data_IF_997520074821
#
_entry.id   IF_997520074821
#
_cell.length_a   1.000
_cell.length_b   1.000
_cell.length_c   1.000
_cell.angle_alpha   90.00
_cell.angle_beta   90.00
_cell.angle_gamma   90.00
#
_symmetry.space_group_name_H-M   'P 1'
#
loop_
_entity.id
_entity.type
_entity.pdbx_description
1 polymer ?
#
# COMPACT_ATOMS: atom_id res chain seq x y z
N UNK A 1 -0.50 -14.53 5.84
CA UNK A 1 0.35 -13.31 5.66
C UNK A 1 0.48 -12.13 4.41
N UNK A 2 1.58 -11.42 4.50
CA UNK A 2 1.46 -9.71 3.84
C UNK A 2 1.23 -10.08 2.46
N UNK A 3 1.19 -10.75 1.27
CA UNK A 3 0.81 -10.75 -0.38
C UNK A 3 -0.44 -11.46 0.38
N UNK A 4 -1.05 -11.94 1.11
CA UNK A 4 -1.99 -12.64 0.73
C UNK A 4 -3.64 -11.38 1.00
N UNK A 5 -2.75 -10.60 2.14
CA UNK A 5 -3.77 -9.15 2.65
C UNK A 5 -3.80 -8.44 1.93
N UNK A 6 -2.27 -8.37 0.96
CA UNK A 6 -2.46 -7.84 -0.24
C UNK A 6 -3.23 -7.18 -1.22
N UNK A 7 -3.24 -9.04 -1.59
CA UNK A 7 -3.80 -9.43 -2.80
C UNK A 7 -5.35 -9.31 -2.63
N UNK A 8 -5.78 -9.20 -1.01
CA UNK A 8 -6.98 -9.61 -0.72
C UNK A 8 -7.78 -7.49 -0.77
N UNK A 9 -6.84 -7.07 -0.36
CA UNK A 9 -7.27 -5.65 -0.45
C UNK A 9 -7.01 -5.04 -1.58
N UNK A 10 -6.14 -4.75 -2.80
CA UNK A 10 -6.32 -4.40 -3.84
C UNK A 10 -7.23 -5.33 -4.97
N UNK A 11 -7.50 -6.40 -4.90
CA UNK A 11 -8.72 -7.01 -5.50
C UNK A 11 -10.08 -7.12 -5.31
N UNK A 12 -10.24 -6.87 -4.24
CA UNK A 12 -11.73 -7.73 -3.24
C UNK A 12 -12.05 -8.46 -3.47
N UNK A 13 -10.87 -9.78 -4.08
CA UNK A 13 -11.37 -11.14 -3.96
C UNK A 13 -10.36 -11.69 -2.74
N UNK A 14 -10.99 -13.10 -2.53
CA UNK A 14 -10.42 -13.67 -1.51
C UNK A 14 -9.47 -14.73 -1.82
N UNK A 15 -8.47 -14.71 -1.19
CA UNK A 15 -7.16 -15.61 -1.19
C UNK A 15 -7.78 -16.93 -1.13
N UNK A 16 -8.09 -17.00 0.08
CA UNK A 16 -9.13 -18.43 0.25
C UNK A 16 -9.60 -19.55 -0.72
N UNK A 17 -9.78 -18.92 -1.29
CA UNK A 17 -10.90 -19.59 -2.58
C UNK A 17 -9.92 -19.84 -3.70
N UNK A 18 -8.31 -20.01 -3.71
CA UNK A 18 -7.57 -20.04 -4.42
C UNK A 18 -7.00 -22.00 -3.80
N UNK A 19 -6.27 -22.70 -4.45
CA UNK A 19 -5.83 -23.81 -3.90
C UNK A 19 -5.17 -23.80 -2.58
N UNK A 20 -4.85 -24.97 -1.75
CA UNK A 20 -4.32 -24.98 -0.70
C UNK A 20 -2.50 -24.79 -0.95
N UNK A 21 -2.30 -24.15 -0.39
CA UNK A 21 -0.83 -23.26 -0.79
C UNK A 21 -0.72 -22.55 -1.58
N UNK A 22 -1.71 -22.06 -2.44
CA UNK A 22 -1.65 -21.43 -3.33
C UNK A 22 -1.62 -19.56 -3.43
N UNK A 23 -0.69 -18.81 -3.83
CA UNK A 23 -0.66 -17.36 -3.23
C UNK A 23 -0.79 -16.84 -4.88
N UNK A 24 -1.49 -16.60 -5.07
CA UNK A 24 -2.33 -15.29 -6.31
C UNK A 24 -0.92 -14.58 -6.59
N UNK A 25 -0.07 -13.84 -5.87
CA UNK A 25 0.93 -13.66 -6.01
C UNK A 25 2.26 -14.24 -6.86
N UNK A 26 2.41 -15.59 -6.57
CA UNK A 26 3.41 -16.30 -7.32
C UNK A 26 2.80 -17.36 -8.08
N UNK A 27 1.47 -17.32 -8.11
CA UNK A 27 0.26 -17.85 -9.14
C UNK A 27 0.39 -17.45 -10.26
N UNK A 28 -1.11 -17.26 -10.29
CA UNK A 28 -1.85 -16.45 -11.34
C UNK A 28 -1.71 -14.90 -11.24
N UNK A 29 -0.94 -13.89 -10.59
CA UNK A 29 -0.73 -12.38 -10.88
C UNK A 29 0.53 -12.94 -11.39
N UNK A 30 0.93 -13.50 -11.47
CA UNK A 30 2.71 -13.66 -12.33
C UNK A 30 2.47 -13.36 -14.29
N UNK A 31 1.45 -13.85 -14.35
CA UNK A 31 1.36 -14.03 -15.96
C UNK A 31 -0.52 -13.65 -16.38
N UNK A 32 -1.71 -13.75 -15.47
CA UNK A 32 -2.48 -12.87 -15.89
C UNK A 32 -2.80 -11.41 -14.99
N UNK A 33 -3.53 -10.76 -15.59
CA UNK A 33 -4.14 -9.36 -14.97
C UNK A 33 -5.54 -9.48 -14.34
N UNK A 34 -5.41 -8.79 -13.54
CA UNK A 34 -6.66 -8.61 -12.61
C UNK A 34 -7.40 -7.58 -12.57
N UNK A 35 -8.75 -7.39 -12.32
CA UNK A 35 -9.64 -6.19 -11.41
C UNK A 35 -8.89 -5.57 -9.73
N UNK A 36 -8.34 -4.88 -9.81
CA UNK A 36 -7.92 -4.29 -8.89
C UNK A 36 -9.18 -2.70 -8.52
N UNK A 37 -8.55 -2.17 -7.19
CA UNK A 37 -8.46 -1.02 -7.30
C UNK A 37 -7.75 0.34 -7.74
N UNK A 38 -6.60 -0.41 -8.51
CA UNK A 38 -6.19 0.83 -9.65
C UNK A 38 -6.52 0.68 -11.09
N UNK A 39 -7.37 0.00 -11.41
CA UNK A 39 -8.04 -0.30 -12.93
C UNK A 39 -9.38 0.44 -12.22
N UNK A 40 -10.23 -0.07 -11.32
CA UNK A 40 -11.36 0.89 -10.95
C UNK A 40 -11.24 2.11 -11.12
N UNK A 41 -10.04 2.92 -10.57
CA UNK A 41 -9.88 4.23 -10.38
C UNK A 41 -9.55 4.97 -11.93
N UNK A 42 -8.66 4.24 -12.17
CA UNK A 42 -7.68 4.72 -13.60
C UNK A 42 -8.94 4.95 -14.99
N UNK A 43 -10.21 4.21 -14.67
CA UNK A 43 -11.35 4.17 -15.01
C UNK A 43 -11.89 5.71 -15.36
N UNK A 44 -12.25 6.09 -14.05
CA UNK A 44 -12.18 8.00 -13.75
C UNK A 44 -11.06 8.93 -13.13
N UNK A 45 -9.94 8.56 -14.12
CA UNK A 45 -9.13 9.42 -14.85
C UNK A 45 -7.82 9.68 -13.50
N UNK A 46 -7.95 8.60 -12.11
CA UNK A 46 -6.75 8.46 -10.84
C UNK A 46 -5.36 7.89 -11.71
N UNK A 47 -4.21 7.98 -11.05
CA UNK A 47 -2.82 7.92 -11.16
C UNK A 47 -2.38 6.77 -9.66
N UNK A 48 -2.40 5.58 -10.25
CA UNK A 48 -1.85 4.67 -9.37
C UNK A 48 -0.14 4.12 -9.12
N UNK A 49 -0.17 4.26 -7.84
CA UNK A 49 1.34 4.79 -7.01
C UNK A 49 1.60 3.47 -6.39
N UNK A 50 2.59 2.67 -6.37
CA UNK A 50 3.13 2.12 -4.91
C UNK A 50 4.65 2.56 -4.97
N UNK A 51 4.32 2.74 -3.07
CA UNK A 51 5.85 3.01 -2.22
C UNK A 51 5.78 1.86 -1.47
N UNK A 52 6.87 1.12 -1.58
CA UNK A 52 7.75 -0.08 -0.82
C UNK A 52 8.82 0.10 -0.41
N UNK A 53 9.53 0.51 0.67
CA UNK A 53 10.56 0.71 1.58
C UNK A 53 11.41 -0.19 1.59
N UNK A 54 11.30 -1.78 0.67
CA UNK A 54 11.81 -2.53 0.59
C UNK A 54 12.04 -2.99 -1.05
N UNK A 55 12.77 -4.03 -1.40
CA UNK A 55 13.11 -4.55 -2.88
C UNK A 55 11.87 -4.81 -3.28
N UNK A 56 12.40 -4.46 -4.42
CA UNK A 56 10.96 -4.41 -6.06
C UNK A 56 10.69 -5.76 -6.26
N UNK A 57 11.48 -6.76 -6.51
CA UNK A 57 11.61 -8.07 -6.76
C UNK A 57 10.91 -8.97 -5.40
N UNK A 58 10.93 -8.58 -3.92
CA UNK A 58 10.69 -9.18 -2.86
C UNK A 58 9.00 -9.62 -2.95
N UNK A 59 8.48 -10.86 -3.39
CA UNK A 59 7.20 -11.59 -3.49
C UNK A 59 6.91 -11.33 -5.22
N UNK A 60 8.04 -11.00 -5.95
CA UNK A 60 7.86 -10.61 -7.38
C UNK A 60 6.77 -9.72 -7.66
N UNK A 61 6.09 -8.30 -6.84
CA UNK A 61 6.00 -7.23 -7.06
C UNK A 61 6.15 -6.28 -8.27
N UNK A 62 7.39 -6.13 -8.78
CA UNK A 62 7.55 -5.60 -9.91
C UNK A 62 6.77 -5.94 -11.17
N UNK A 63 6.56 -7.34 -11.40
CA UNK A 63 5.36 -7.95 -12.61
C UNK A 63 4.02 -7.89 -11.89
N UNK A 64 4.00 -8.54 -10.77
CA UNK A 64 2.31 -8.36 -10.17
C UNK A 64 1.83 -6.95 -9.94
N UNK A 65 2.20 -5.97 -9.59
CA UNK A 65 1.78 -4.08 -9.95
C UNK A 65 1.65 -3.71 -11.39
N UNK A 66 2.69 -4.90 -12.14
CA UNK A 66 2.10 -4.36 -13.37
C UNK A 66 0.60 -4.99 -14.13
N UNK A 67 0.58 -6.29 -13.84
CA UNK A 67 -0.93 -6.67 -13.83
C UNK A 67 -1.82 -6.63 -12.92
N UNK A 68 -1.58 -5.70 -11.45
CA UNK A 68 -3.09 -4.65 -11.17
C UNK A 68 -3.12 -3.58 -11.42
N UNK A 69 -2.05 -3.34 -12.45
CA UNK A 69 -2.79 -1.85 -13.59
C UNK A 69 -2.48 -0.56 -12.39
N UNK A 70 -1.30 -0.99 -11.47
CA UNK A 70 -0.05 0.91 -11.38
C UNK A 70 0.28 1.30 -12.48
N UNK A 71 0.29 2.45 -12.38
CA UNK A 71 1.32 3.40 -12.71
C UNK A 71 2.24 3.44 -12.82
N UNK A 72 3.16 3.75 -11.27
CA UNK A 72 4.73 3.54 -11.06
C UNK A 72 4.55 3.00 -9.65
N UNK A 73 5.84 2.52 -9.66
CA UNK A 73 6.28 1.72 -8.20
C UNK A 73 7.50 1.73 -7.59
N UNK A 74 7.94 2.77 -6.63
CA UNK A 74 9.07 3.32 -6.17
C UNK A 74 9.05 2.23 -4.97
N UNK A 75 10.34 1.71 -5.39
CA UNK A 75 10.92 0.87 -4.50
C UNK A 75 12.68 1.27 -3.60
N UNK A 76 12.77 0.55 -2.78
CA UNK A 76 13.74 1.19 -1.94
C UNK A 76 14.70 1.38 -2.93
N UNK A 77 15.57 0.65 -4.42
CA UNK A 77 16.32 0.94 -5.28
C UNK A 77 16.19 2.33 -5.20
N UNK A 78 15.01 3.08 -5.58
CA UNK A 78 14.63 4.47 -6.06
C UNK A 78 14.93 5.63 -4.65
N UNK A 79 15.07 5.07 -3.77
CA UNK A 79 15.13 6.09 -2.91
C UNK A 79 16.34 6.30 -2.01
N UNK A 80 16.94 7.74 -1.59
CA UNK A 80 18.33 8.07 -0.71
C UNK A 80 17.74 7.97 0.35
N UNK A 81 18.98 7.94 0.93
CA UNK A 81 19.42 8.27 2.79
C UNK A 81 18.56 7.29 3.21
N UNK A 82 18.29 5.90 2.78
CA UNK A 82 17.98 5.21 4.10
C UNK A 82 18.96 4.52 5.40
N UNK A 83 18.07 4.43 6.03
CA UNK A 83 18.46 3.93 7.22
C UNK A 83 18.10 2.49 7.71
N UNK A 84 18.81 1.98 7.98
CA UNK A 84 18.51 0.56 8.83
C UNK A 84 18.19 0.21 10.36
N UNK A 85 17.17 -0.31 10.69
CA UNK A 85 16.88 -1.06 12.11
C UNK A 85 18.04 -1.47 12.12
N UNK A 86 18.09 -2.29 13.44
CA UNK A 86 18.67 -3.45 13.97
C UNK A 86 18.65 -4.65 13.45
N UNK A 87 17.36 -4.93 12.79
CA UNK A 87 17.30 -6.49 12.01
C UNK A 87 17.64 -6.28 10.73
N UNK A 88 18.06 -5.16 10.22
CA UNK A 88 18.63 -4.74 8.68
C UNK A 88 17.16 -3.84 7.97
N UNK A 89 16.22 -3.68 8.31
CA UNK A 89 15.05 -3.57 7.78
C UNK A 89 14.66 -1.44 7.51
N UNK A 90 14.91 -1.26 6.53
CA UNK A 90 14.72 0.24 6.18
C UNK A 90 13.85 1.05 6.71
N UNK A 91 13.90 1.62 7.29
CA UNK A 91 13.07 2.37 8.72
C UNK A 91 11.95 3.42 7.99
N UNK A 92 10.83 3.64 8.17
CA UNK A 92 9.34 4.10 7.91
C UNK A 92 9.56 5.47 7.52
N UNK A 93 10.73 6.47 7.85
CA UNK A 93 10.34 7.77 7.92
C UNK A 93 10.35 8.17 5.93
N UNK A 94 11.51 7.24 5.97
CA UNK A 94 11.72 7.40 4.15
C UNK A 94 10.22 7.87 3.05
N UNK A 95 9.17 6.83 3.77
CA UNK A 95 7.85 6.35 3.15
C UNK A 95 7.28 7.90 3.24
N UNK A 96 7.25 8.85 4.29
CA UNK A 96 6.38 10.15 3.97
C UNK A 96 7.21 10.98 2.89
N UNK A 97 8.40 11.29 2.53
CA UNK A 97 8.24 12.02 1.40
C UNK A 97 8.38 11.60 0.62
N UNK A 98 8.50 9.97 0.23
CA UNK A 98 8.17 9.58 -1.36
C UNK A 98 7.15 9.19 -1.56
N UNK A 99 5.65 9.25 -0.29
CA UNK A 99 4.14 8.88 -0.48
C UNK A 99 3.89 10.84 -1.50
N UNK A 100 4.13 11.61 -0.60
CA UNK A 100 3.91 13.38 -1.16
C UNK A 100 5.03 13.55 -2.49
N UNK A 101 6.17 13.06 -2.40
CA UNK A 101 6.77 13.25 -4.14
C UNK A 101 5.63 12.31 -5.08
N UNK A 102 5.24 11.16 -4.42
CA UNK A 102 4.16 10.39 -5.62
C UNK A 102 3.32 11.21 -6.01
N UNK A 103 2.83 12.17 -5.05
CA UNK A 103 1.00 12.99 -5.40
C UNK A 103 1.65 14.25 -5.58
N UNK A 104 3.00 14.77 -5.57
CA UNK A 104 3.23 15.74 -6.66
C UNK A 104 3.50 15.91 -7.77
N UNK A 105 3.48 14.53 -8.15
CA UNK A 105 4.23 13.77 -9.50
C UNK A 105 2.98 13.79 -10.71
N UNK A 106 2.12 13.87 -10.41
CA UNK A 106 0.64 13.86 -11.27
C UNK A 106 0.34 15.32 -10.70
N UNK A 107 -0.84 15.85 -11.82
CA UNK A 107 -2.04 16.93 -11.59
C UNK A 107 -3.57 16.70 -11.41
N UNK A 108 -3.48 15.15 -11.58
CA UNK A 108 -5.16 14.74 -10.93
C UNK A 108 -4.77 14.10 -9.67
N UNK A 109 -6.26 13.39 -9.79
CA UNK A 109 -5.95 12.35 -8.37
C UNK A 109 -5.29 11.21 -7.98
N UNK A 110 -4.68 10.82 -7.16
CA UNK A 110 -3.90 9.89 -7.29
C UNK A 110 -4.71 8.81 -5.94
N UNK A 111 -4.30 7.19 -6.53
CA UNK A 111 -4.18 6.68 -5.80
C UNK A 111 -2.60 6.26 -4.95
N UNK A 112 -2.27 5.72 -3.67
CA UNK A 112 -1.09 5.48 -3.36
C UNK A 112 -0.97 4.31 -2.45
N UNK A 113 -0.65 3.09 -2.90
CA UNK A 113 -0.50 1.92 -1.93
C UNK A 113 0.71 2.08 -1.27
N UNK A 114 1.12 2.54 -0.13
CA UNK A 114 1.89 2.54 1.05
C UNK A 114 2.41 1.03 1.43
N UNK A 115 3.46 0.53 1.49
CA UNK A 115 3.77 -0.86 2.15
C UNK A 115 4.73 -0.64 2.84
N UNK A 116 5.19 -0.81 4.25
CA UNK A 116 5.86 -0.38 5.48
C UNK A 116 6.48 -1.57 5.97
N UNK A 117 7.83 -1.93 6.07
CA UNK A 117 8.45 -3.04 6.48
C UNK A 117 9.15 -2.73 7.86
N UNK A 118 9.20 -1.75 8.35
CA UNK A 118 10.86 -1.29 9.68
C UNK A 118 9.81 -2.06 11.20
N UNK A 119 8.49 -2.82 11.10
CA UNK A 119 8.23 -3.62 12.10
C UNK A 119 8.57 -4.88 11.89
N UNK A 120 8.99 -5.26 10.68
CA UNK A 120 8.56 -6.53 10.76
C UNK A 120 9.44 -7.52 11.43
N UNK A 121 9.29 -8.52 12.06
CA UNK A 121 10.20 -9.75 12.17
C UNK A 121 11.61 -10.53 11.05
N UNK A 122 11.98 -11.36 11.82
CA UNK A 122 12.48 -11.46 13.13
C UNK A 122 12.79 -10.76 14.17
N UNK A 123 12.03 -11.04 15.15
CA UNK A 123 12.91 -9.75 16.56
C UNK A 123 14.09 -10.46 17.67
N UNK A 124 14.54 -11.50 16.81
CA UNK A 124 15.91 -12.00 17.36
C UNK A 124 17.33 -11.29 17.54
N UNK A 125 16.98 -10.31 18.20
CA UNK A 125 18.00 -8.89 18.45
C UNK A 125 18.22 -8.64 20.06
N UNK A 126 19.68 -9.12 20.39
CA UNK A 126 20.18 -8.35 21.30
C UNK A 126 20.19 -6.79 21.42
N UNK A 127 19.16 -6.55 22.21
CA UNK A 127 19.05 -4.92 22.16
C UNK A 127 20.12 -4.18 22.84
N UNK A 128 21.34 -3.79 22.00
CA UNK A 128 22.32 -2.64 22.20
C UNK A 128 21.41 -1.40 23.06
N UNK A 129 21.86 -1.01 23.86
CA UNK A 129 21.29 0.73 23.92
C UNK A 129 19.89 0.68 24.97
N UNK A 130 20.14 2.17 24.98
CA UNK A 130 18.57 2.57 26.01
C UNK A 130 17.53 2.50 25.24
N UNK A 131 16.36 2.10 25.01
CA UNK A 131 14.93 1.96 24.44
C UNK A 131 13.53 2.31 25.66
N UNK A 132 13.08 3.70 24.70
CA UNK A 132 12.37 4.63 25.52
C UNK A 132 11.37 3.66 25.81
N UNK A 133 10.40 3.07 25.70
CA UNK A 133 10.23 1.89 25.81
C UNK A 133 10.48 0.65 26.70
N UNK A 134 10.21 0.14 27.15
CA UNK A 134 10.15 -1.31 28.01
C UNK A 134 8.61 -1.97 28.65
N UNK A 135 8.95 -3.45 27.99
CA UNK A 135 8.26 -4.14 28.05
C UNK A 135 8.45 -4.98 29.09
N UNK A 136 7.55 -5.53 30.06
CA UNK A 136 7.45 -6.41 31.35
C UNK A 136 6.60 -7.15 31.26
N UNK A 137 7.17 -8.41 31.85
CA UNK A 137 6.06 -9.61 31.98
C UNK A 137 4.99 -10.20 30.94
N UNK A 138 6.48 -10.71 29.62
CA UNK A 138 6.42 -10.81 28.87
C UNK A 138 6.45 -12.59 29.15
N UNK A 139 6.52 -13.56 28.55
CA UNK A 139 7.47 -14.67 28.46
C UNK A 139 8.61 -14.78 28.78
N UNK A 140 9.30 -16.17 29.56
CA UNK A 140 10.26 -15.75 29.89
C UNK A 140 11.17 -15.58 28.07
N UNK A 141 12.47 -14.92 28.45
CA UNK A 141 13.26 -15.13 27.52
C UNK A 141 12.82 -14.20 26.05
N UNK A 142 11.48 -13.34 26.04
CA UNK A 142 10.68 -12.83 24.61
C UNK A 142 11.13 -11.33 25.37
N UNK A 143 11.12 -10.79 26.20
CA UNK A 143 11.26 -9.00 26.67
C UNK A 143 11.94 -8.29 26.06
N UNK A 144 12.93 -8.67 25.57
CA UNK A 144 13.75 -8.26 24.65
C UNK A 144 13.12 -8.18 23.03
N UNK A 145 12.03 -8.86 22.68
CA UNK A 145 11.91 -8.59 21.84
C UNK A 145 10.27 -8.18 21.36
N UNK A 146 9.38 -8.22 22.55
CA UNK A 146 8.34 -7.13 22.86
C UNK A 146 9.25 -6.12 22.69
N UNK A 147 10.11 -5.66 23.77
CA UNK A 147 10.72 -4.05 23.69
C UNK A 147 10.93 -3.66 22.44
N UNK A 148 11.89 -4.39 22.19
CA UNK A 148 12.45 -3.89 20.30
C UNK A 148 10.91 -3.52 19.62
N UNK A 149 10.17 -4.85 19.27
CA UNK A 149 8.34 -4.53 18.45
C UNK A 149 8.08 -3.63 18.44
N UNK A 150 7.74 -3.13 20.33
CA UNK A 150 6.57 -1.96 20.66
C UNK A 150 7.79 -0.65 20.48
N UNK A 151 8.75 -0.52 20.48
CA UNK A 151 9.50 1.12 19.66
C UNK A 151 9.75 0.70 18.17
N UNK A 152 10.16 -0.18 17.29
CA UNK A 152 9.34 -0.06 16.26
C UNK A 152 8.42 1.01 15.79
N UNK A 153 6.84 0.10 16.52
CA UNK A 153 5.40 0.78 16.60
C UNK A 153 5.69 1.75 16.65
N UNK A 154 6.34 2.30 17.68
CA UNK A 154 6.42 4.18 18.27
C UNK A 154 6.89 4.83 17.26
N UNK A 155 8.08 4.40 16.28
CA UNK A 155 8.41 5.07 15.12
C UNK A 155 7.56 4.96 13.92
N UNK A 156 7.20 3.93 13.91
CA UNK A 156 5.94 3.85 12.54
C UNK A 156 4.80 4.60 12.99
N UNK A 157 3.95 4.94 14.28
CA UNK A 157 3.23 6.15 14.91
C UNK A 157 3.51 7.23 14.70
N UNK A 158 5.04 8.01 14.75
CA UNK A 158 5.38 8.82 14.95
C UNK A 158 5.39 9.43 12.54
N UNK A 159 6.05 8.37 12.17
CA UNK A 159 5.85 8.40 10.89
C UNK A 159 4.55 8.52 10.22
N UNK A 160 3.30 8.24 10.96
CA UNK A 160 1.84 8.26 10.18
C UNK A 160 1.70 9.78 10.22
N UNK A 161 1.92 10.05 12.10
CA UNK A 161 1.96 11.42 12.46
C UNK A 161 2.09 12.54 11.42
N UNK A 162 3.58 11.99 11.09
CA UNK A 162 4.22 13.27 10.14
C UNK A 162 3.45 13.06 8.79
N UNK A 163 2.88 11.76 8.06
CA UNK A 163 2.08 11.85 6.92
C UNK A 163 0.55 12.37 6.79
N UNK A 164 0.37 12.50 8.20
CA UNK A 164 -1.29 12.95 8.59
C UNK A 164 -1.29 14.43 8.31
N UNK A 165 0.15 14.80 8.40
CA UNK A 165 0.02 16.43 9.30
C UNK A 165 0.77 16.73 7.68
N UNK A 166 1.37 16.12 6.69
CA UNK A 166 1.45 16.51 5.77
C UNK A 166 0.48 16.86 5.09
N UNK A 167 -0.76 15.12 4.73
CA UNK A 167 -1.77 15.99 4.08
C UNK A 167 -2.55 16.83 4.44
N UNK A 168 -2.80 17.01 5.78
CA UNK A 168 -3.49 18.13 6.34
C UNK A 168 -3.27 19.37 5.55
N UNK A 169 -2.01 19.64 4.94
CA UNK A 169 -1.81 20.95 4.66
C UNK A 169 -1.86 21.28 3.19
N UNK A 170 -1.70 19.95 2.68
CA UNK A 170 -2.42 20.04 1.18
C UNK A 170 -3.52 20.25 1.02
N UNK A 171 -4.12 21.01 0.02
CA UNK A 171 -5.77 21.98 -0.58
C UNK A 171 -6.11 20.60 -1.08
N UNK A 172 -6.51 19.31 -0.82
CA UNK A 172 -6.56 18.52 -1.25
C UNK A 172 -7.50 17.45 -0.63
N UNK A 173 -8.66 17.12 -1.25
CA UNK A 173 -9.42 16.32 0.10
C UNK A 173 -8.33 14.32 -0.22
N UNK A 174 -8.13 13.87 1.02
CA UNK A 174 -7.44 12.69 1.09
C UNK A 174 -8.41 12.00 2.01
N UNK A 175 -8.53 11.15 1.85
CA UNK A 175 -8.91 9.72 2.52
C UNK A 175 -7.26 8.68 2.74
N UNK A 176 -6.99 8.56 4.06
CA UNK A 176 -6.04 7.36 4.00
C UNK A 176 -6.31 6.52 5.27
N UNK A 177 -6.11 5.24 4.65
CA UNK A 177 -6.67 4.13 4.65
C UNK A 177 -4.77 3.69 5.81
N UNK A 178 -4.89 2.81 6.95
CA UNK A 178 -3.86 2.21 7.50
C UNK A 178 -5.12 0.82 7.87
N UNK A 179 -4.00 0.02 7.95
CA UNK A 179 -4.37 -1.51 8.35
C UNK A 179 -3.38 -2.31 8.78
N UNK A 180 -3.28 -3.33 9.86
CA UNK A 180 -2.35 -4.09 9.78
C UNK A 180 -2.44 -5.61 8.72
N UNK A 181 -1.41 -6.01 8.51
CA UNK A 181 -1.61 -7.61 7.40
C UNK A 181 -1.55 -8.31 7.67
N UNK A 182 -0.86 -8.39 9.20
CA UNK A 182 -0.83 -9.84 10.03
C UNK A 182 -0.43 -9.38 11.64
N UNK A 183 -0.60 -9.97 12.81
CA UNK A 183 0.32 -9.74 13.60
C UNK A 183 1.57 -10.06 13.66
N UNK A 184 2.48 -9.44 14.47
CA UNK A 184 3.88 -9.67 14.76
C UNK A 184 4.01 -10.77 15.00
N UNK A 185 5.57 -11.40 14.78
CA UNK A 185 6.11 -13.31 14.40
C UNK A 185 6.95 -12.91 16.60
N UNK A 186 5.56 -12.87 16.78
CA UNK A 186 6.07 -12.42 18.83
C UNK A 186 5.72 -14.35 19.21
N UNK A 187 5.32 -15.64 18.96
CA UNK A 187 5.27 -16.61 19.79
C UNK A 187 3.83 -16.40 19.97
N UNK A 188 2.67 -15.61 19.76
CA UNK A 188 1.35 -15.20 20.23
C UNK A 188 0.31 -16.15 19.78
N UNK A 189 -0.29 -17.14 21.01
CA UNK A 189 -1.40 -17.86 20.33
C UNK A 189 -2.51 -17.06 20.86
N UNK A 190 -3.72 -18.07 20.42
CA UNK A 190 -5.10 -17.39 20.18
C UNK A 190 -5.52 -17.28 21.54
N UNK A 191 -5.32 -17.84 22.65
CA UNK A 191 -6.13 -17.80 24.20
C UNK A 191 -5.06 -16.41 24.79
N UNK A 192 -4.33 -15.89 24.16
CA UNK A 192 -3.16 -14.64 25.24
C UNK A 192 -4.58 -13.46 24.33
N UNK A 193 -4.76 -14.03 23.19
CA UNK A 193 -5.77 -12.13 22.50
C UNK A 193 -7.01 -12.34 23.05
N UNK A 194 -7.71 -11.05 23.22
CA UNK A 194 -9.65 -10.75 23.68
C UNK A 194 -10.10 -11.65 22.72
N UNK A 195 -10.07 -11.80 21.21
CA UNK A 195 -10.99 -12.22 19.98
C UNK A 195 -10.84 -13.62 19.92
N UNK A 196 -9.46 -13.96 20.11
CA UNK A 196 -8.77 -15.45 19.93
C UNK A 196 -8.78 -15.71 18.46
N UNK A 197 -8.38 -14.69 17.19
CA UNK A 197 -7.81 -14.77 16.64
C UNK A 197 -6.94 -14.15 16.30
N UNK A 198 -6.28 -14.80 15.67
CA UNK A 198 -4.74 -15.19 14.87
C UNK A 198 -4.48 -14.22 13.57
N UNK A 199 -5.93 -14.12 12.88
CA UNK A 199 -5.99 -13.60 11.64
C UNK A 199 -6.53 -12.03 11.85
N UNK A 200 -6.86 -11.97 12.66
CA UNK A 200 -7.21 -10.31 12.77
C UNK A 200 -6.54 -9.22 13.01
N UNK A 201 -6.57 -8.34 12.41
CA UNK A 201 -5.87 -6.93 12.62
C UNK A 201 -7.03 -5.79 13.21
N UNK A 202 -6.11 -4.70 13.21
CA UNK A 202 -7.15 -3.08 13.01
C UNK A 202 -6.76 -3.13 11.78
N UNK A 203 -7.81 -1.69 11.43
CA UNK A 203 -7.81 -0.71 10.31
C UNK A 203 -8.83 0.27 10.94
N UNK A 204 -8.03 1.79 10.38
CA UNK A 204 -8.29 3.09 10.16
C UNK A 204 -8.24 3.90 8.81
N UNK A 205 -9.61 4.46 9.02
CA UNK A 205 -10.02 5.61 8.50
C UNK A 205 -9.80 7.01 8.35
N UNK A 206 -8.53 7.68 8.06
CA UNK A 206 -8.89 9.23 8.23
C UNK A 206 -8.90 9.89 6.99
N UNK A 207 -9.64 10.85 7.05
CA UNK A 207 -9.88 11.60 6.27
C UNK A 207 -9.24 13.26 6.54
N UNK A 208 -9.62 14.05 5.63
CA UNK A 208 -9.64 15.94 5.84
C UNK A 208 -10.36 16.76 5.10
N UNK A 209 -12.11 15.96 5.09
CA UNK A 209 -12.82 17.10 4.38
C UNK A 209 -14.53 16.69 5.69
N UNK A 210 -13.80 15.64 6.42
CA UNK A 210 -14.91 15.44 7.43
C UNK A 210 -15.93 13.88 7.08
N UNK A 211 -16.28 12.90 6.82
CA UNK A 211 -16.70 11.74 6.36
C UNK A 211 -17.03 11.21 7.92
N UNK A 212 -17.99 10.72 7.55
CA UNK A 212 -18.79 10.11 9.06
C UNK A 212 -17.91 9.00 9.39
N UNK A 213 -17.48 9.22 11.07
CA UNK A 213 -16.99 8.07 11.40
C UNK A 213 -18.19 6.75 11.65
N UNK A 214 -17.54 5.90 11.62
CA UNK A 214 -18.44 4.56 11.46
C UNK A 214 -17.38 3.03 11.81
N UNK A 215 -17.42 2.57 12.93
CA UNK A 215 -16.89 1.55 13.49
C UNK A 215 -17.40 0.53 12.60
N UNK A 216 -16.82 -0.27 11.96
CA UNK A 216 -17.42 -1.63 11.27
C UNK A 216 -16.28 -2.37 11.13
N UNK A 217 -16.84 -4.07 11.50
CA UNK A 217 -15.96 -5.27 11.09
C UNK A 217 -16.04 -5.68 9.69
N UNK A 218 -15.25 -5.82 9.38
CA UNK A 218 -14.75 -6.50 8.21
C UNK A 218 -13.90 -7.03 7.38
N UNK A 219 -13.71 -7.71 6.36
CA UNK A 219 -12.42 -8.55 5.72
C UNK A 219 -12.09 -7.55 5.01
N UNK A 220 -10.83 -7.91 4.91
CA UNK A 220 -10.15 -7.36 4.32
C UNK A 220 -10.09 -7.18 2.25
N UNK A 221 -10.78 -8.37 1.81
CA UNK A 221 -11.67 -8.30 0.71
C UNK A 221 -12.66 -6.96 0.54
N UNK A 222 -12.90 -6.54 1.17
CA UNK A 222 -13.94 -5.69 1.47
C UNK A 222 -13.58 -4.33 1.51
N UNK A 223 -12.54 -4.05 2.46
CA UNK A 223 -11.90 -2.98 2.73
C UNK A 223 -11.86 -1.27 1.79
N UNK A 224 -11.18 -1.83 0.18
CA UNK A 224 -11.17 -0.70 -0.88
C UNK A 224 -12.45 -0.82 -0.89
N UNK A 225 -13.44 -1.43 -1.43
CA UNK A 225 -14.79 -1.48 -1.93
C UNK A 225 -15.92 -0.45 -0.76
N UNK A 226 -15.18 -1.17 0.03
CA UNK A 226 -16.52 -0.20 1.84
C UNK A 226 -15.83 1.58 1.28
N UNK A 227 -14.62 1.93 1.31
CA UNK A 227 -13.69 2.94 1.13
C UNK A 227 -14.16 4.09 -0.05
N UNK A 228 -14.19 3.00 -1.47
CA UNK A 228 -14.52 3.54 -2.46
C UNK A 228 -16.36 4.54 -2.10
N UNK A 229 -16.69 3.17 -1.84
CA UNK A 229 -18.47 3.62 -1.31
C UNK A 229 -18.55 4.64 -0.66
N UNK A 230 -17.76 5.11 0.29
CA UNK A 230 -17.38 6.31 1.58
C UNK A 230 -17.31 7.65 0.16
N UNK A 231 -16.33 7.45 -0.60
CA UNK A 231 -15.77 8.67 -1.49
C UNK A 231 -16.93 8.66 -2.45
N UNK A 232 -17.84 7.87 -2.81
CA UNK A 232 -19.19 8.33 -3.98
C UNK A 232 -18.61 7.53 -4.97
N UNK A 233 -17.82 6.54 -4.98
CA UNK A 233 -17.11 6.03 -6.15
C UNK A 233 -17.56 4.58 -6.21
N UNK A 234 -18.08 4.17 -7.45
CA UNK A 234 -19.03 2.68 -7.92
C UNK A 234 -18.46 2.07 -8.81
N UNK A 235 -17.06 2.38 -9.47
CA UNK A 235 -16.52 1.43 -10.15
C UNK A 235 -15.83 0.34 -9.89
N UNK A 236 -15.84 -0.40 -11.50
CA UNK A 236 -15.63 -1.99 -10.83
C UNK A 236 -16.16 -3.08 -10.60
N UNK A 237 -16.19 -4.41 -11.22
CA UNK A 237 -17.65 -5.40 -10.91
C UNK A 237 -17.57 -5.75 -10.06
N UNK A 238 -16.08 -6.06 -8.84
CA UNK A 238 -15.64 -6.45 -7.59
C UNK A 238 -16.34 -5.35 -6.43
N UNK A 239 -15.70 -4.12 -7.08
CA UNK A 239 -16.29 -3.08 -6.27
C UNK A 239 -17.66 -3.03 -5.88
N UNK A 240 -18.78 -3.04 -7.11
CA UNK A 240 -19.90 -2.87 -7.24
C UNK A 240 -20.22 -4.52 -6.29
N UNK A 241 -20.16 -5.60 -6.51
CA UNK A 241 -20.33 -6.56 -6.11
C UNK A 241 -20.71 -6.00 -4.28
N UNK A 242 -19.38 -6.13 -3.64
CA UNK A 242 -18.79 -5.42 -2.58
C UNK A 242 -20.09 -4.39 -1.88
N UNK A 243 -20.46 -3.61 -2.79
CA UNK A 243 -21.53 -2.14 -2.27
C UNK A 243 -22.62 -2.55 -2.39
N UNK A 244 -23.41 -3.49 -2.89
CA UNK A 244 -24.24 -3.92 -3.59
C UNK A 244 -25.39 -5.04 -2.52
N UNK A 245 -23.95 -6.20 -2.52
CA UNK A 245 -24.66 -7.29 -1.63
C UNK A 245 -24.44 -7.07 -0.02
N UNK A 246 -25.61 -7.80 0.24
CA UNK A 246 -25.75 -8.14 1.91
C UNK A 246 -24.46 -9.34 2.33
N UNK A 247 -23.84 -8.64 2.42
CA UNK A 247 -22.02 -9.73 3.60
C UNK A 247 -22.78 -10.87 4.35
N UNK A 248 -23.60 -10.54 4.87
CA UNK A 248 -24.40 -11.74 5.52
C UNK A 248 -25.38 -12.97 4.57
N UNK A 249 -25.61 -12.15 3.74
CA UNK A 249 -26.50 -13.12 3.03
C UNK A 249 -25.42 -14.47 2.99
N UNK A 250 -26.00 -15.76 2.78
CA UNK A 250 -25.87 -17.45 2.44
C UNK A 250 -25.49 -17.33 1.06
N UNK A 251 -25.43 -16.57 -0.21
CA UNK A 251 -24.55 -16.55 -1.30
C UNK A 251 -23.23 -15.92 -1.78
N UNK A 252 -23.23 -14.63 -0.70
CA UNK A 252 -22.59 -13.66 -0.94
C UNK A 252 -20.88 -14.52 -0.96
N UNK A 253 -20.70 -15.15 -0.46
CA UNK A 253 -18.97 -15.86 -0.41
C UNK A 253 -19.06 -17.00 -1.66
N UNK A 254 -19.94 -17.35 -2.07
CA UNK A 254 -20.07 -18.38 -3.33
C UNK A 254 -19.90 -17.93 -4.44
N UNK A 255 -20.89 -16.53 -4.28
CA UNK A 255 -21.36 -15.67 -5.72
C UNK A 255 -19.42 -14.88 -6.06
N UNK A 256 -19.02 -14.52 -4.53
CA UNK A 256 -17.40 -14.11 -4.95
C UNK A 256 -17.03 -15.06 -5.58
N UNK A 257 -16.51 -16.14 -5.04
CA UNK A 257 -15.82 -17.10 -5.32
C UNK A 257 -16.01 -17.50 -7.03
N UNK A 258 -17.37 -17.53 -7.25
CA UNK A 258 -17.79 -17.86 -8.88
C UNK A 258 -17.44 -16.66 -10.07
N UNK A 259 -17.02 -15.37 -9.21
CA UNK A 259 -16.69 -14.25 -9.82
C UNK A 259 -15.20 -14.45 -9.88
N UNK A 260 -14.82 -14.39 -8.94
CA UNK A 260 -12.95 -15.12 -9.11
C UNK A 260 -12.41 -16.38 -10.18
N UNK A 261 -13.15 -17.44 -9.83
CA UNK A 261 -13.61 -18.22 -10.86
C UNK A 261 -13.46 -18.21 -12.59
N UNK A 262 -14.19 -17.39 -12.52
CA UNK A 262 -14.99 -16.75 -13.72
C UNK A 262 -13.82 -15.68 -14.82
N UNK A 263 -12.88 -14.73 -13.53
CA UNK A 263 -12.41 -14.38 -13.99
C UNK A 263 -10.74 -14.98 -14.51
N UNK A 264 -10.06 -16.03 -13.64
CA UNK A 264 -8.74 -16.71 -13.07
C UNK A 264 -8.93 -17.62 -14.17
N UNK A 265 -9.96 -18.42 -14.03
CA UNK A 265 -10.02 -20.39 -14.41
C UNK A 265 -11.19 -20.17 -15.81
N UNK A 266 -12.08 -19.24 -15.86
CA UNK A 266 -13.47 -19.11 -16.33
C UNK A 266 -13.17 -18.50 -17.99
N UNK A 267 -14.79 -18.58 -18.82
CA UNK A 267 -14.58 -17.60 -19.95
C UNK A 267 -15.36 -16.23 -19.87
N UNK A 268 -14.74 -15.76 -19.02
CA UNK A 268 -14.93 -14.15 -18.43
C UNK A 268 -16.12 -13.87 -18.60
N UNK A 269 -17.26 -14.43 -18.09
CA UNK A 269 -18.90 -14.03 -18.44
C UNK A 269 -19.12 -13.02 -18.17
N UNK A 270 -18.75 -12.87 -17.01
CA UNK A 270 -18.93 -11.07 -15.83
C UNK A 270 -18.36 -10.02 -16.41
N UNK A 271 -17.65 -10.19 -17.52
CA UNK A 271 -17.12 -9.56 -18.12
C UNK A 271 -17.38 -9.70 -19.68
N UNK A 272 -17.95 -10.26 -20.29
CA UNK A 272 -18.79 -10.72 -21.64
C UNK A 272 -17.79 -10.93 -22.13
N UNK A 273 -16.92 -11.98 -21.59
CA UNK A 273 -16.09 -13.20 -22.82
C UNK A 273 -14.73 -12.00 -22.72
N UNK A 274 -14.05 -11.37 -22.37
CA UNK A 274 -13.36 -10.65 -22.46
C UNK A 274 -12.14 -10.30 -21.31
N UNK A 275 -10.81 -10.03 -21.93
CA UNK A 275 -9.99 -9.99 -21.37
C UNK A 275 -9.85 -8.06 -20.89
N UNK A 276 -11.09 -7.39 -20.37
CA UNK A 276 -10.62 -5.74 -19.88
C UNK A 276 -9.58 -5.58 -19.23
N UNK A 277 -8.92 -5.63 -18.87
CA UNK A 277 -7.60 -5.47 -17.77
C UNK A 277 -6.61 -5.71 -18.74
N UNK A 278 -5.40 -4.79 -19.07
CA UNK A 278 -4.01 -5.01 -19.89
C UNK A 278 -2.92 -4.67 -18.69
N UNK A 279 -2.08 -5.48 -18.90
CA UNK A 279 -0.62 -5.25 -18.05
C UNK A 279 -0.78 -3.53 -18.18
N UNK A 280 -0.40 -2.46 -17.08
CA UNK A 280 -0.07 -1.45 -16.81
C UNK A 280 1.70 -1.23 -17.81
N UNK A 281 1.75 0.11 -18.46
CA UNK A 281 2.63 0.27 -18.23
C UNK A 281 4.36 0.73 -17.27
N UNK A 282 3.87 0.09 -16.31
CA UNK A 282 4.84 0.20 -15.06
C UNK A 282 6.27 1.15 -14.66
N UNK A 283 5.97 2.44 -14.12
CA UNK A 283 7.33 3.10 -14.21
C UNK A 283 7.60 2.55 -12.82
N UNK A 284 9.03 2.06 -12.87
CA UNK A 284 10.02 1.85 -11.69
C UNK A 284 10.59 3.42 -11.14
N UNK A 285 10.20 3.58 -10.21
CA UNK A 285 10.39 4.87 -9.88
C UNK A 285 9.28 5.84 -9.71
N UNK A 286 9.29 7.02 -8.59
CA UNK A 286 8.26 8.09 -9.28
C UNK A 286 8.14 8.89 -10.81
N UNK A 287 7.28 9.47 -11.13
CA UNK A 287 7.58 9.65 -12.51
C UNK A 287 8.93 10.99 -12.33
N UNK A 288 9.53 11.49 -13.60
CA UNK A 288 10.41 11.98 -13.54
C UNK A 288 10.03 13.80 -13.70
N UNK A 289 10.48 14.94 -13.00
CA UNK A 289 9.95 16.20 -12.86
C UNK A 289 10.09 16.30 -14.49
N UNK A 290 9.30 16.93 -15.16
CA UNK A 290 9.49 17.70 -16.48
C UNK A 290 9.75 18.96 -16.41
N UNK A 291 10.81 19.87 -17.68
CA UNK A 291 11.16 21.04 -17.52
C UNK A 291 9.57 21.91 -17.14
N UNK A 292 8.55 22.04 -17.55
CA UNK A 292 7.40 22.83 -17.19
C UNK A 292 7.45 22.64 -15.31
N UNK A 293 7.42 21.43 -15.30
CA UNK A 293 7.35 21.44 -13.70
C UNK A 293 8.36 22.54 -12.98
N UNK A 294 10.01 22.15 -13.41
CA UNK A 294 10.71 23.22 -13.34
C UNK A 294 10.40 24.52 -13.05
N UNK A 295 9.92 25.03 -14.15
CA UNK A 295 9.88 26.15 -14.63
C UNK A 295 8.50 26.91 -13.84
N UNK A 296 7.64 25.91 -13.29
CA UNK A 296 6.73 26.89 -12.25
C UNK A 296 7.38 27.06 -10.86
N UNK A 297 8.37 25.81 -10.40
CA UNK A 297 9.09 26.01 -9.52
C UNK A 297 10.54 27.69 -9.58
N UNK A 298 10.23 27.79 -10.94
CA UNK A 298 11.28 29.33 -10.89
C UNK A 298 10.60 30.46 -11.00
N UNK A 299 9.19 30.89 -10.50
CA UNK A 299 8.65 31.74 -9.95
C UNK A 299 8.51 31.93 -8.41
N UNK A 300 9.83 30.98 -7.95
CA UNK A 300 9.90 31.18 -6.54
C UNK A 300 11.32 31.66 -6.87
N UNK A 301 12.02 32.35 -6.48
CA UNK A 301 13.42 33.08 -6.45
C UNK A 301 14.57 32.37 -6.10
N UNK A 302 14.80 30.83 -6.44
CA UNK A 302 15.87 29.73 -6.35
C UNK A 302 17.09 29.85 -6.79
N UNK A 303 17.94 29.93 -5.99
CA UNK A 303 19.48 30.20 -6.95
C UNK A 303 19.61 28.73 -7.63
N UNK A 304 20.37 28.69 -8.76
CA UNK A 304 20.79 27.59 -9.65
C UNK A 304 20.87 26.15 -8.91
N UNK A 305 22.28 26.88 -7.68
CA UNK A 305 22.49 25.70 -6.82
C UNK A 305 21.05 24.79 -6.36
N UNK A 306 20.54 25.27 -5.67
CA UNK A 306 19.35 24.90 -5.18
C UNK A 306 18.19 24.32 -6.36
N UNK A 307 18.08 24.51 -7.37
CA UNK A 307 17.30 24.09 -8.55
C UNK A 307 18.63 23.07 -9.14
N UNK A 308 19.17 22.60 -8.53
CA UNK A 308 20.49 21.73 -9.38
C UNK A 308 20.05 20.40 -8.19
N UNK A 309 20.07 20.76 -6.69
CA UNK A 309 19.60 19.82 -5.53
C UNK A 309 18.19 19.69 -5.60
N UNK A 310 17.18 20.45 -5.93
CA UNK A 310 15.81 19.95 -6.09
C UNK A 310 16.16 18.74 -7.52
N UNK A 311 16.20 18.98 -8.45
CA UNK A 311 16.99 18.28 -9.57
C UNK A 311 17.38 17.23 -9.65
N UNK A 312 18.18 17.15 -8.27
CA UNK A 312 18.91 15.95 -8.02
C UNK A 312 18.38 14.58 -7.15
N UNK A 313 17.45 15.68 -6.08
CA UNK A 313 16.09 14.84 -5.57
C UNK A 313 15.20 14.33 -6.25
N UNK A 314 15.21 14.29 -7.31
CA UNK A 314 13.79 14.26 -8.69
C UNK A 314 14.60 13.55 -9.27
N UNK A 315 14.47 12.10 -10.18
CA UNK A 315 14.93 11.63 -11.24
C UNK A 315 14.62 12.09 -12.91
N UNK A 316 15.84 12.83 -13.09
CA UNK A 316 15.17 13.74 -13.77
C UNK A 316 15.74 12.88 -15.35
N UNK A 317 15.10 13.34 -16.71
CA UNK A 317 15.45 12.47 -17.75
C UNK A 317 17.15 12.76 -18.34
N UNK A 318 17.53 12.42 -19.00
CA UNK A 318 18.96 13.31 -19.29
C UNK A 318 18.63 14.68 -20.29
N UNK A 319 17.72 14.01 -21.10
CA UNK A 319 17.28 15.25 -21.87
C UNK A 319 17.02 16.08 -21.05
N UNK A 320 16.21 16.56 -19.83
CA UNK A 320 15.79 17.66 -18.87
C UNK A 320 17.10 18.00 -18.40
N UNK A 321 18.00 17.62 -18.80
CA UNK A 321 19.53 18.22 -18.10
C UNK A 321 19.88 18.74 -19.08
N UNK A 322 20.34 18.53 -20.05
CA UNK A 322 20.86 19.18 -21.28
C UNK A 322 20.05 20.27 -21.84
N UNK A 323 18.76 20.66 -21.40
CA UNK A 323 17.97 21.98 -21.66
C UNK A 323 18.17 22.53 -20.62
N UNK A 324 18.82 22.48 -19.19
CA UNK A 324 19.26 23.55 -17.77
C UNK A 324 20.81 24.12 -18.34
N UNK A 325 21.37 23.46 -19.08
CA UNK A 325 22.93 23.64 -19.24
C UNK A 325 23.07 24.55 -20.25
#
# INVERSE_FOLDING_TARGET
GTVNTEFEVLTGMRQRDFGVCEYPYKTVLKSTTSESVCNDLASIGYKSHCVHNNNATFYGRNTVFKNLGFDTFTSMEYMNGLKENLNGWVNDDVMVPQIIKTLDSTQGSDFTFGITVQSHGKYDVDIEGEQPIKVTGAKEGMENQYTYYVNQIAQVDNMIGNLINRLRKRNEKTILVLYGDHLPSLDISADELKNSDLYQTQYVIWDNFGLKKLDKDMAAYQLYSYVLGKAGIHEGLITRYHQQMDWNSNSYLSDLKTLEYDWFYGEKYAYNGQNEFVQSNLQMGTYPVTLEDVRKIKRVTLSRERVLQIIQRYTLTERALKDIR
#
